data_IF_133390194288
#
_entry.id   IF_133390194288
#
_cell.length_a   1.000
_cell.length_b   1.000
_cell.length_c   1.000
_cell.angle_alpha   90.00
_cell.angle_beta   90.00
_cell.angle_gamma   90.00
#
_symmetry.space_group_name_H-M   'P 1'
#
loop_
_entity.id
_entity.type
_entity.pdbx_description
1 polymer ?
#
# COMPACT_ATOMS: atom_id res chain seq x y z
N UNK A 1 17.11 -19.47 -7.61
CA UNK A 1 16.14 -18.71 -8.63
C UNK A 1 15.01 -18.32 -7.55
N UNK A 2 14.54 -17.17 -7.05
CA UNK A 2 13.34 -16.43 -6.47
C UNK A 2 12.35 -17.08 -7.29
N UNK A 3 11.28 -17.81 -6.04
CA UNK A 3 9.76 -18.02 -7.23
C UNK A 3 9.30 -17.06 -6.22
N UNK A 4 8.21 -16.62 -6.90
CA UNK A 4 7.02 -15.37 -6.10
C UNK A 4 5.48 -16.23 -6.23
N UNK A 5 4.68 -16.29 -5.64
CA UNK A 5 3.25 -16.84 -5.52
C UNK A 5 2.56 -15.69 -4.59
N UNK A 6 1.00 -15.90 -5.78
CA UNK A 6 0.47 -14.66 -5.51
C UNK A 6 -0.62 -15.28 -4.14
N UNK A 7 -0.43 -14.77 -2.75
CA UNK A 7 -0.83 -14.54 -1.57
C UNK A 7 -2.39 -14.28 -1.94
N UNK A 8 -2.93 -13.06 -2.55
CA UNK A 8 -3.94 -12.72 -2.38
C UNK A 8 -3.60 -11.07 -3.37
N UNK A 9 -5.02 -10.90 -4.27
CA UNK A 9 -4.98 -9.64 -5.30
C UNK A 9 -6.05 -8.75 -5.11
N UNK A 10 -6.21 -7.84 -5.23
CA UNK A 10 -7.46 -7.10 -4.51
C UNK A 10 -7.28 -5.75 -5.60
N UNK A 11 -8.15 -5.37 -6.18
CA UNK A 11 -8.76 -3.98 -6.89
C UNK A 11 -9.30 -2.89 -5.57
N UNK A 12 -8.98 -1.58 -5.37
CA UNK A 12 -9.73 -0.55 -4.51
C UNK A 12 -10.04 0.42 -5.42
N UNK A 13 -11.29 0.99 -5.35
CA UNK A 13 -11.36 1.84 -6.40
C UNK A 13 -12.23 2.86 -4.93
N UNK A 14 -11.84 4.06 -5.05
CA UNK A 14 -12.23 4.93 -4.20
C UNK A 14 -12.54 6.31 -4.75
N UNK A 15 -13.99 6.94 -4.22
CA UNK A 15 -14.16 8.38 -5.05
C UNK A 15 -13.88 9.31 -3.62
N UNK A 16 -13.74 10.14 -3.87
CA UNK A 16 -13.68 11.75 -3.06
C UNK A 16 -15.13 11.75 -2.00
N UNK A 17 -15.05 12.07 -0.92
CA UNK A 17 -15.86 11.66 0.09
C UNK A 17 -16.01 13.37 0.38
N UNK A 18 -17.69 13.87 0.67
CA UNK A 18 -18.02 14.92 0.74
C UNK A 18 -17.91 15.24 2.17
N UNK A 19 -17.39 16.29 2.36
CA UNK A 19 -16.91 16.69 4.10
C UNK A 19 -16.16 15.86 4.83
N UNK A 20 -15.38 15.26 3.70
CA UNK A 20 -13.84 14.78 4.43
C UNK A 20 -12.95 15.50 5.13
N UNK A 21 -12.77 14.93 6.13
CA UNK A 21 -11.29 15.69 7.46
C UNK A 21 -10.10 15.35 7.25
N UNK A 22 -9.46 16.10 5.67
CA UNK A 22 -8.00 15.90 5.43
C UNK A 22 -6.97 16.16 6.67
N UNK A 23 -7.21 16.09 7.62
CA UNK A 23 -6.63 16.20 8.79
C UNK A 23 -6.20 14.88 9.28
N UNK A 24 -7.53 14.22 9.23
CA UNK A 24 -7.42 12.59 9.86
C UNK A 24 -7.08 11.74 8.63
N UNK A 25 -5.80 10.92 9.55
CA UNK A 25 -5.29 10.37 8.62
C UNK A 25 -5.56 8.65 8.50
N UNK A 26 -5.71 7.79 7.27
CA UNK A 26 -6.60 6.40 7.71
C UNK A 26 -5.41 5.62 8.59
N UNK A 27 -5.95 4.75 9.34
CA UNK A 27 -5.02 3.59 10.12
C UNK A 27 -3.87 3.05 9.54
N UNK A 28 -2.79 3.19 9.51
CA UNK A 28 -1.76 2.71 9.23
C UNK A 28 -2.01 1.29 9.93
N UNK A 29 -1.76 0.19 8.58
CA UNK A 29 -1.82 -1.05 8.30
C UNK A 29 -1.05 -2.13 7.97
N UNK A 30 -0.85 -3.23 7.90
CA UNK A 30 -0.25 -4.64 7.05
C UNK A 30 -1.74 -4.94 6.20
N UNK A 31 -1.44 -5.66 5.24
CA UNK A 31 -2.07 -6.53 4.69
C UNK A 31 -2.30 -7.81 5.16
N UNK A 32 -1.19 -8.71 5.81
CA UNK A 32 -1.38 -9.93 6.37
C UNK A 32 -0.81 -9.87 7.69
N UNK A 33 -0.87 -11.14 8.22
CA UNK A 33 0.09 -11.00 9.96
C UNK A 33 0.99 -10.47 9.93
N UNK A 34 0.86 -9.90 11.17
CA UNK A 34 2.54 -9.62 11.73
C UNK A 34 3.23 -10.77 11.71
N UNK A 35 4.73 -10.37 11.05
CA UNK A 35 5.80 -11.92 11.24
C UNK A 35 5.50 -12.20 9.92
N UNK A 36 4.67 -12.50 9.15
CA UNK A 36 4.23 -13.33 8.00
C UNK A 36 4.95 -12.44 6.71
N UNK A 37 6.01 -12.60 6.08
CA UNK A 37 6.71 -11.88 5.07
C UNK A 37 6.06 -12.69 3.89
N UNK A 38 6.35 -11.05 3.13
CA UNK A 38 5.46 -11.04 1.93
C UNK A 38 6.03 -9.67 1.20
N UNK A 39 5.87 -9.72 -0.47
CA UNK A 39 6.16 -8.39 -0.71
C UNK A 39 4.52 -7.95 -1.29
N UNK A 40 4.52 -6.49 -1.67
CA UNK A 40 3.34 -6.02 -1.93
C UNK A 40 3.87 -4.76 -2.79
N UNK A 41 2.77 -5.27 -3.90
CA UNK A 41 3.31 -4.84 -5.31
C UNK A 41 1.83 -3.66 -5.55
N UNK A 42 2.13 -2.61 -5.38
CA UNK A 42 0.76 -1.78 -6.05
C UNK A 42 0.96 -1.09 -7.75
N UNK A 43 -0.45 -1.16 -8.18
CA UNK A 43 -0.18 -1.23 -9.49
C UNK A 43 -1.60 0.12 -9.43
N UNK A 44 -0.70 1.45 -10.09
CA UNK A 44 -1.63 2.40 -10.06
C UNK A 44 -2.44 2.62 -11.63
N UNK A 45 -3.69 2.23 -11.63
CA UNK A 45 -4.44 2.44 -12.60
C UNK A 45 -4.67 4.01 -13.45
N UNK A 46 -4.99 4.82 -11.95
CA UNK A 46 -5.17 6.60 -13.10
C UNK A 46 -4.14 7.38 -11.51
N UNK A 47 -4.41 8.59 -12.32
CA UNK A 47 -3.78 9.83 -11.32
C UNK A 47 -4.80 10.19 -10.47
N UNK A 48 -4.11 10.02 -9.09
CA UNK A 48 -4.80 10.85 -8.14
C UNK A 48 -4.12 11.73 -6.95
N UNK A 49 -4.88 12.17 -6.32
CA UNK A 49 -4.12 12.95 -5.21
C UNK A 49 -4.05 12.34 -4.07
N UNK A 50 -4.87 11.12 -3.68
CA UNK A 50 -4.86 10.30 -2.18
C UNK A 50 -3.26 9.44 -2.78
N UNK A 51 -2.36 10.28 -1.85
CA UNK A 51 -0.98 9.29 -1.90
C UNK A 51 -0.98 7.71 -1.12
N UNK A 52 -0.03 6.89 -1.72
CA UNK A 52 0.59 5.84 -0.68
C UNK A 52 1.77 6.23 0.47
N UNK A 53 1.51 6.43 1.63
CA UNK A 53 2.65 6.37 2.39
C UNK A 53 2.78 5.61 3.15
N UNK A 54 4.20 4.94 2.94
CA UNK A 54 4.99 3.70 3.63
C UNK A 54 5.59 4.57 4.74
N UNK A 55 5.79 3.48 6.38
CA UNK A 55 6.07 3.50 7.35
C UNK A 55 7.17 3.54 7.48
N UNK A 56 8.53 3.66 8.37
CA UNK A 56 9.22 2.32 9.01
C UNK A 56 8.90 1.74 9.64
N UNK A 57 7.88 1.99 10.99
CA UNK A 57 7.49 0.97 11.34
C UNK A 57 7.10 -0.49 11.25
N UNK A 58 7.87 -1.70 11.52
CA UNK A 58 7.03 -3.03 11.24
C UNK A 58 6.25 -3.54 11.80
N UNK A 59 6.62 -2.76 13.02
CA UNK A 59 5.20 -3.60 14.22
C UNK A 59 4.01 -2.42 14.03
N UNK A 60 2.81 -2.59 15.26
CA UNK A 60 1.90 -1.88 15.69
C UNK A 60 2.27 -1.10 16.60
N UNK A 61 1.99 0.08 16.37
CA UNK A 61 2.67 1.44 17.23
C UNK A 61 1.65 2.71 17.51
N UNK A 62 2.15 3.32 18.33
CA UNK A 62 1.41 5.16 18.78
C UNK A 62 1.24 6.01 17.76
N UNK A 63 2.89 5.67 16.95
CA UNK A 63 3.16 6.73 16.20
C UNK A 63 3.74 6.16 15.31
N UNK A 64 3.63 6.64 14.44
CA UNK A 64 4.48 5.61 12.60
C UNK A 64 5.01 7.15 12.20
N UNK A 65 6.32 7.06 11.86
CA UNK A 65 7.05 7.84 10.96
C UNK A 65 7.25 7.39 9.57
N UNK A 66 6.87 8.33 8.52
CA UNK A 66 7.44 8.45 7.20
C UNK A 66 8.31 8.27 6.62
N UNK A 67 8.57 7.16 5.87
CA UNK A 67 9.54 6.62 4.72
C UNK A 67 9.67 7.15 3.91
N UNK A 68 8.38 6.97 3.32
CA UNK A 68 8.29 7.03 1.64
C UNK A 68 6.78 7.39 1.08
N UNK A 69 6.75 8.52 0.15
CA UNK A 69 5.22 8.75 -0.02
C UNK A 69 5.56 9.02 -1.55
N UNK A 70 4.22 8.12 -1.76
CA UNK A 70 3.94 7.94 -3.40
C UNK A 70 2.92 8.32 -4.11
N UNK A 71 2.59 9.23 -4.94
CA UNK A 71 1.78 9.50 -5.79
C UNK A 71 1.36 8.76 -6.80
N UNK A 72 0.16 8.35 -6.87
CA UNK A 72 -0.50 7.64 -7.86
C UNK A 72 -0.64 8.36 -8.75
N UNK A 73 0.14 7.50 -10.34
CA UNK A 73 0.39 8.05 -11.56
C UNK A 73 -0.32 7.16 -12.32
N UNK A 74 -0.87 6.79 -13.66
CA UNK A 74 -1.52 5.81 -14.04
C UNK A 74 0.21 5.21 -14.62
N UNK A 75 -0.20 3.85 -14.74
CA UNK A 75 0.79 2.84 -14.55
C UNK A 75 2.04 2.88 -13.83
N UNK A 76 2.22 3.95 -13.22
CA UNK A 76 3.23 3.42 -11.78
C UNK A 76 2.98 2.35 -11.00
N UNK A 77 3.98 1.80 -11.01
CA UNK A 77 4.25 0.67 -9.32
C UNK A 77 4.89 0.91 -8.58
N UNK A 78 4.72 -0.13 -7.24
CA UNK A 78 5.54 0.93 -6.00
C UNK A 78 5.85 -0.83 -5.56
N UNK A 79 6.75 -1.09 -5.44
CA UNK A 79 7.20 -2.38 -4.56
C UNK A 79 7.83 -2.51 -3.09
N UNK A 80 7.28 -3.25 -2.07
CA UNK A 80 7.64 -2.78 -0.94
C UNK A 80 7.41 -4.18 0.11
N UNK A 81 8.61 -3.98 1.05
CA UNK A 81 8.03 -5.26 2.30
C UNK A 81 6.83 -4.92 2.85
N UNK A 82 6.32 -6.23 2.76
CA UNK A 82 4.96 -6.08 3.53
C UNK A 82 4.68 -5.73 4.94
N UNK A 83 5.85 -5.90 5.44
CA UNK A 83 5.99 -6.26 6.99
C UNK A 83 5.72 -4.51 7.58
N UNK A 84 6.25 -4.01 6.55
CA UNK A 84 6.01 -2.03 6.96
C UNK A 84 4.57 -1.81 6.81
N UNK A 85 3.95 -1.22 7.81
CA UNK A 85 2.98 0.00 7.83
C UNK A 85 2.75 0.77 6.55
N UNK A 86 1.94 0.95 6.43
CA UNK A 86 1.23 1.79 5.57
C UNK A 86 0.08 2.28 5.46
N UNK A 87 -0.20 3.38 4.75
CA UNK A 87 -1.72 3.73 4.17
C UNK A 87 -2.00 4.54 3.21
N UNK A 88 -3.07 4.76 2.65
CA UNK A 88 -3.79 5.32 1.49
C UNK A 88 -4.69 6.71 2.05
N UNK A 89 -3.95 7.78 1.91
CA UNK A 89 -4.98 9.08 2.01
C UNK A 89 -6.13 8.70 0.88
N UNK A 90 -7.14 9.59 1.22
CA UNK A 90 -8.05 9.62 1.09
C UNK A 90 -8.27 10.56 -0.62
N UNK A 91 -8.88 10.41 -1.70
CA UNK A 91 -8.71 11.23 -2.95
C UNK A 91 -9.60 12.30 -2.64
N UNK A 92 -9.16 13.80 -3.20
CA UNK A 92 -10.04 14.73 -2.87
C UNK A 92 -10.35 15.46 -3.87
N UNK A 93 -10.38 14.75 -5.02
CA UNK A 93 -10.22 15.38 -6.75
C UNK A 93 -10.97 14.81 -7.47
N UNK A 94 -10.64 13.36 -7.40
CA UNK A 94 -10.92 12.40 -8.44
C UNK A 94 -11.24 11.00 -7.75
N UNK A 95 -11.06 10.17 -8.61
CA UNK A 95 -11.19 8.60 -8.13
C UNK A 95 -9.83 8.24 -8.07
N UNK A 96 -9.48 7.47 -6.90
CA UNK A 96 -8.15 6.63 -6.69
C UNK A 96 -8.46 5.02 -7.03
N UNK A 97 -7.82 4.71 -8.23
CA UNK A 97 -7.88 3.43 -8.46
C UNK A 97 -6.52 2.45 -8.39
N UNK A 98 -6.63 1.30 -7.65
CA UNK A 98 -5.29 0.54 -7.46
C UNK A 98 -5.39 -0.93 -7.55
N UNK A 99 -4.36 -1.48 -7.93
CA UNK A 99 -3.95 -2.77 -8.09
C UNK A 99 -3.37 -2.92 -7.14
N UNK A 100 -3.50 -4.33 -5.81
CA UNK A 100 -2.65 -4.85 -4.77
C UNK A 100 -2.39 -5.99 -4.65
N UNK A 101 -1.05 -6.30 -5.32
CA UNK A 101 -0.90 -7.53 -4.75
C UNK A 101 -0.23 -8.23 -3.85
N UNK A 102 -0.39 -9.45 -2.96
CA UNK A 102 0.61 -9.78 -1.66
C UNK A 102 1.01 -10.66 -2.34
N UNK A 103 2.52 -10.85 -2.27
CA UNK A 103 3.43 -12.18 -3.04
C UNK A 103 4.16 -12.55 -2.00
N UNK A 104 4.20 -14.04 -2.19
CA UNK A 104 4.72 -15.01 -1.11
C UNK A 104 6.28 -14.88 -1.99
N UNK A 105 7.04 -14.35 -1.20
CA UNK A 105 8.91 -14.97 -2.20
C UNK A 105 9.64 -15.79 -1.45
N UNK A 106 10.16 -16.70 -2.16
CA UNK A 106 10.97 -17.55 -1.44
C UNK A 106 11.77 -17.51 -2.67
N UNK A 107 13.15 -18.74 -2.15
CA UNK A 107 14.33 -18.48 -2.99
C UNK A 107 14.50 -20.56 -2.74
N UNK A 108 14.40 -21.32 -4.40
CA UNK A 108 14.57 -22.04 -4.32
C UNK A 108 15.76 -22.91 -4.69
N UNK A 109 16.59 -21.91 -4.90
CA UNK A 109 17.97 -22.63 -4.86
C UNK A 109 18.72 -22.38 -3.55
N UNK A 110 19.20 -24.02 -2.87
CA UNK A 110 19.54 -24.67 -1.91
C UNK A 110 20.71 -25.08 -1.67
#
# INVERSE_FOLDING_TARGET
>A
MPQTEVLQGRSFLQFPLANVDTSVVDTPHIDLDEGEEHIVVLYYVIDSDGDTVIYNERTKSNTYTEKQRVTPKQGRVVIFEGGQYHTAEQPTKGTRCIVNYNLDYYDTEL
#
